data_IF_607081729245
#
_entry.id   IF_607081729245
#
_cell.length_a   1.000
_cell.length_b   1.000
_cell.length_c   1.000
_cell.angle_alpha   90.00
_cell.angle_beta   90.00
_cell.angle_gamma   90.00
#
_symmetry.space_group_name_H-M   'P 1'
#
loop_
_entity.id
_entity.type
_entity.pdbx_description
1 polymer ?
#
# COMPACT_ATOMS: atom_id res chain seq x y z
N UNK A 1 19.97 25.38 20.17
CA UNK A 1 19.68 24.08 20.07
C UNK A 1 18.11 24.22 19.44
N UNK A 2 17.79 24.52 18.20
CA UNK A 2 16.41 24.46 18.14
C UNK A 2 16.35 22.88 17.72
N UNK A 3 15.40 22.33 18.40
CA UNK A 3 14.92 20.83 18.60
C UNK A 3 13.68 21.08 17.46
N UNK A 4 14.56 21.07 16.14
CA UNK A 4 13.25 20.29 14.75
C UNK A 4 12.58 19.52 15.28
N UNK A 5 11.10 19.66 15.06
CA UNK A 5 10.18 18.68 15.41
C UNK A 5 9.76 18.02 14.09
N UNK A 6 9.50 17.03 13.94
CA UNK A 6 8.81 15.74 12.91
C UNK A 6 7.47 16.68 12.51
N UNK A 7 7.63 16.87 11.07
CA UNK A 7 6.29 17.37 10.16
C UNK A 7 4.83 16.15 10.67
N UNK A 8 3.43 17.00 10.86
CA UNK A 8 2.11 16.19 10.90
C UNK A 8 2.64 14.77 9.86
N UNK A 9 2.30 14.88 8.68
CA UNK A 9 2.67 13.90 7.62
C UNK A 9 3.44 13.09 7.90
N UNK A 10 4.73 13.37 8.14
CA UNK A 10 5.61 12.36 8.48
C UNK A 10 5.20 11.36 9.99
N UNK A 11 4.89 11.70 10.51
CA UNK A 11 4.07 11.16 11.91
C UNK A 11 2.82 10.34 11.50
N UNK A 12 2.11 10.96 10.84
CA UNK A 12 0.95 10.15 9.92
C UNK A 12 1.25 9.04 8.81
N UNK A 13 2.60 9.30 8.59
CA UNK A 13 3.35 8.25 7.57
C UNK A 13 3.85 7.13 8.50
N UNK A 14 4.33 7.57 9.64
CA UNK A 14 4.70 6.40 10.61
C UNK A 14 3.84 5.42 11.05
N UNK A 15 2.28 6.70 11.49
CA UNK A 15 1.00 5.69 11.96
C UNK A 15 0.75 4.67 10.81
N UNK A 16 0.56 4.58 9.81
CA UNK A 16 0.24 3.91 8.57
C UNK A 16 1.26 2.69 8.42
N UNK A 17 2.68 3.12 8.70
CA UNK A 17 3.62 2.34 8.63
C UNK A 17 3.35 0.96 9.75
N UNK A 18 3.26 1.55 10.99
CA UNK A 18 3.04 0.67 11.86
C UNK A 18 1.57 -0.31 11.99
N UNK A 19 0.34 0.47 11.55
CA UNK A 19 -0.77 -0.03 10.95
C UNK A 19 -0.41 -1.02 10.21
N UNK A 20 0.19 -1.17 8.94
CA UNK A 20 0.71 -2.15 8.02
C UNK A 20 1.64 -3.23 8.66
N UNK A 21 2.44 -2.77 9.44
CA UNK A 21 3.10 -3.71 10.29
C UNK A 21 2.21 -4.78 11.72
N UNK A 22 1.13 -4.14 12.07
CA UNK A 22 0.34 -5.08 12.88
C UNK A 22 -0.29 -5.96 12.26
N UNK A 23 -0.74 -5.75 10.78
CA UNK A 23 -1.53 -6.44 9.80
C UNK A 23 -0.74 -7.81 9.75
N UNK A 24 0.34 -7.54 9.58
CA UNK A 24 1.81 -8.21 9.13
C UNK A 24 1.92 -9.22 10.32
N UNK A 25 2.31 -8.56 11.89
CA UNK A 25 2.77 -9.48 13.12
C UNK A 25 1.22 -10.63 12.97
N UNK A 26 0.07 -9.98 12.98
CA UNK A 26 -1.15 -10.65 13.37
C UNK A 26 -1.42 -11.93 12.62
N UNK A 27 -0.78 -11.98 11.39
CA UNK A 27 -0.95 -12.95 10.71
C UNK A 27 -0.20 -13.34 10.83
N UNK A 28 1.03 -13.31 10.86
CA UNK A 28 1.99 -14.09 11.49
C UNK A 28 1.96 -14.81 12.31
N UNK A 29 1.38 -14.81 13.41
CA UNK A 29 0.90 -14.86 14.85
C UNK A 29 -0.45 -16.49 14.30
N UNK A 30 -1.11 -16.29 13.63
CA UNK A 30 -1.96 -17.28 12.96
C UNK A 30 -1.28 -18.16 12.07
N UNK A 31 0.06 -18.89 12.65
CA UNK A 31 0.94 -19.46 11.76
C UNK A 31 0.66 -19.87 10.26
N UNK A 32 0.43 -18.42 9.73
CA UNK A 32 0.50 -18.17 8.00
C UNK A 32 1.82 -19.01 7.49
N UNK A 33 1.59 -19.62 6.40
CA UNK A 33 2.73 -20.11 5.42
C UNK A 33 3.79 -19.17 5.32
N UNK A 34 3.53 -17.95 5.23
CA UNK A 34 4.70 -17.55 4.42
C UNK A 34 4.77 -16.29 6.29
N UNK A 35 5.23 -17.29 7.41
CA UNK A 35 5.47 -16.54 8.57
C UNK A 35 6.55 -15.56 8.60
N UNK A 36 7.52 -16.25 8.28
CA UNK A 36 8.99 -15.60 8.32
C UNK A 36 9.21 -14.24 7.61
N UNK A 37 8.66 -14.21 6.23
CA UNK A 37 7.74 -13.03 5.38
C UNK A 37 7.47 -11.84 6.31
N UNK A 38 6.18 -12.42 6.72
CA UNK A 38 5.43 -11.22 7.29
C UNK A 38 5.98 -11.00 9.07
N UNK A 39 6.88 -11.30 9.38
CA UNK A 39 7.67 -10.92 10.61
C UNK A 39 8.77 -10.07 9.92
N UNK A 40 9.26 -10.51 8.68
CA UNK A 40 10.54 -9.37 8.35
C UNK A 40 10.13 -8.16 7.89
N UNK A 41 8.95 -8.37 6.86
CA UNK A 41 7.53 -6.96 6.90
C UNK A 41 7.42 -6.04 8.13
N UNK A 42 6.92 -6.77 8.98
CA UNK A 42 6.86 -6.18 10.21
C UNK A 42 7.97 -5.35 10.62
N UNK A 43 9.05 -5.91 11.07
CA UNK A 43 10.38 -5.47 11.24
C UNK A 43 10.81 -4.31 10.29
N UNK A 44 11.17 -4.40 8.98
CA UNK A 44 11.61 -3.36 8.26
C UNK A 44 10.48 -1.76 8.21
N UNK A 45 8.64 -2.51 8.59
CA UNK A 45 7.61 -1.06 8.94
C UNK A 45 8.05 -0.71 9.75
N UNK A 46 8.08 -1.03 11.13
CA UNK A 46 8.67 -0.67 12.55
C UNK A 46 9.82 0.65 12.02
N UNK A 47 10.71 0.34 10.87
CA UNK A 47 12.32 0.76 10.51
C UNK A 47 11.64 2.00 9.84
N UNK A 48 10.91 1.76 9.20
CA UNK A 48 10.31 2.84 8.63
C UNK A 48 9.45 4.01 9.40
N UNK A 49 8.53 4.11 10.07
CA UNK A 49 7.73 4.07 10.63
C UNK A 49 8.91 5.31 12.00
N UNK A 50 10.12 4.53 12.39
CA UNK A 50 11.04 5.28 13.11
C UNK A 50 11.92 6.12 12.42
N UNK A 51 11.91 6.10 11.09
CA UNK A 51 12.62 7.09 10.49
C UNK A 51 12.01 8.50 10.16
N UNK A 52 10.32 8.07 9.49
CA UNK A 52 9.77 8.74 9.68
C UNK A 52 9.48 10.06 11.11
N UNK A 53 9.65 9.47 11.83
CA UNK A 53 9.28 9.91 13.33
C UNK A 53 10.68 10.57 13.85
N UNK A 54 12.30 10.45 13.34
CA UNK A 54 13.30 11.06 13.37
C UNK A 54 13.27 12.19 12.27
N UNK A 55 12.93 11.89 11.31
CA UNK A 55 12.62 12.88 10.03
C UNK A 55 12.70 14.37 10.51
N UNK A 56 13.33 15.11 10.07
CA UNK A 56 13.06 16.61 10.40
C UNK A 56 13.30 17.19 8.42
N UNK A 57 12.36 17.40 8.55
CA UNK A 57 12.18 18.37 6.89
C UNK A 57 13.54 19.27 6.70
N UNK A 58 13.94 18.91 5.12
CA UNK A 58 14.95 20.37 4.97
C UNK A 58 14.59 21.32 4.46
N UNK A 59 15.45 22.21 4.41
CA UNK A 59 14.94 23.62 4.38
C UNK A 59 15.64 23.84 2.79
N UNK A 60 15.05 24.49 1.98
CA UNK A 60 15.51 24.74 0.35
C UNK A 60 14.96 26.41 0.42
N UNK A 61 16.04 27.05 0.56
CA UNK A 61 15.75 28.48 0.05
C UNK A 61 14.93 29.35 1.31
N UNK A 62 15.18 28.80 2.55
CA UNK A 62 14.07 29.31 3.82
C UNK A 62 12.81 28.73 3.73
N UNK A 63 12.70 27.69 2.80
CA UNK A 63 11.11 27.10 3.11
C UNK A 63 11.19 25.73 3.63
N UNK A 64 10.43 25.27 4.14
CA UNK A 64 10.52 24.26 4.59
C UNK A 64 9.90 23.03 3.90
N UNK A 65 10.54 21.70 3.40
CA UNK A 65 9.76 20.93 2.59
C UNK A 65 8.84 20.23 2.75
N UNK A 66 7.64 20.81 2.97
CA UNK A 66 6.54 19.29 3.75
C UNK A 66 6.53 18.17 3.54
N UNK A 67 6.44 18.18 2.06
CA UNK A 67 6.05 16.59 1.13
C UNK A 67 7.66 15.95 0.77
N UNK A 68 8.56 15.35 1.68
CA UNK A 68 9.68 14.76 1.81
C UNK A 68 9.70 13.66 2.23
N UNK A 69 9.82 12.50 1.60
CA UNK A 69 9.90 10.86 2.81
C UNK A 69 11.76 10.84 2.76
N UNK A 70 12.07 10.39 3.93
CA UNK A 70 13.37 10.05 4.21
C UNK A 70 13.85 8.90 3.29
N UNK A 71 15.03 9.05 2.82
CA UNK A 71 15.32 8.21 1.67
C UNK A 71 15.73 6.66 2.19
N UNK A 72 15.88 6.67 3.64
CA UNK A 72 15.98 5.01 4.93
C UNK A 72 14.60 4.86 4.92
N UNK A 73 13.81 5.50 4.99
CA UNK A 73 12.40 5.09 4.70
C UNK A 73 12.05 4.63 3.60
N UNK A 74 11.84 5.29 2.14
CA UNK A 74 12.03 4.90 1.16
C UNK A 74 12.42 3.49 0.38
N UNK A 75 13.76 3.80 1.03
CA UNK A 75 14.63 1.99 0.73
C UNK A 75 14.24 1.19 1.70
N UNK A 76 14.07 1.12 2.93
CA UNK A 76 13.49 -0.01 3.36
C UNK A 76 11.67 -0.08 3.15
N UNK A 77 10.88 0.87 2.46
CA UNK A 77 9.64 0.46 2.03
C UNK A 77 9.71 -0.64 0.38
N UNK A 78 11.20 -0.20 -0.10
CA UNK A 78 11.28 -0.55 -1.10
C UNK A 78 11.70 -2.37 -0.70
N UNK A 79 12.37 -2.51 0.09
CA UNK A 79 13.02 -3.68 0.70
C UNK A 79 11.56 -4.78 1.27
N UNK A 80 10.62 -4.23 1.67
CA UNK A 80 9.19 -4.89 2.17
C UNK A 80 8.33 -5.02 1.06
N UNK A 81 8.67 -4.19 -0.36
CA UNK A 81 7.90 -4.50 -1.38
C UNK A 81 8.51 -5.69 -2.02
N UNK A 82 10.17 -5.93 -2.46
CA UNK A 82 10.62 -6.97 -2.77
C UNK A 82 10.55 -8.29 -1.78
N UNK A 83 10.20 -8.11 -0.42
CA UNK A 83 9.90 -9.31 0.19
C UNK A 83 8.52 -9.70 -0.31
N UNK A 84 7.89 -8.85 -0.17
CA UNK A 84 6.08 -9.02 -0.61
C UNK A 84 6.08 -9.89 -2.58
N UNK A 85 7.19 -9.39 -2.80
CA UNK A 85 6.79 -9.66 -4.73
C UNK A 85 7.73 -11.47 -4.48
N UNK A 86 8.36 -11.77 -3.77
CA UNK A 86 9.31 -12.96 -3.52
C UNK A 86 8.33 -13.79 -2.55
N UNK A 87 7.18 -12.95 -1.82
CA UNK A 87 6.66 -14.21 -0.84
C UNK A 87 4.87 -13.55 -1.38
N UNK A 88 4.23 -14.27 -2.39
CA UNK A 88 3.15 -13.22 -2.90
C UNK A 88 1.97 -14.08 -1.82
N UNK A 89 2.11 -15.24 -1.17
CA UNK A 89 1.16 -15.51 -0.03
C UNK A 89 0.97 -14.67 1.16
N UNK A 90 1.87 -14.07 1.33
CA UNK A 90 1.54 -12.44 1.86
C UNK A 90 0.31 -11.94 2.09
N UNK A 91 -0.12 -12.09 1.40
CA UNK A 91 -1.19 -10.92 0.73
C UNK A 91 -1.44 -9.80 0.82
N UNK A 92 -0.56 -9.06 0.82
CA UNK A 92 -0.06 -7.55 0.82
C UNK A 92 -0.31 -7.38 -0.94
N UNK A 93 -0.57 -5.84 -1.60
CA UNK A 93 -0.24 -5.62 -2.70
C UNK A 93 1.40 -5.37 -2.78
N UNK A 94 1.51 -5.65 -4.36
CA UNK A 94 2.92 -5.22 -4.62
C UNK A 94 3.54 -4.49 -4.45
N UNK A 95 2.65 -2.63 -4.33
CA UNK A 95 3.31 -1.26 -4.04
C UNK A 95 2.73 -0.93 -2.74
N UNK A 96 2.20 -1.74 -1.50
CA UNK A 96 1.31 -1.39 -0.46
C UNK A 96 2.31 0.07 0.38
N UNK A 97 3.59 0.30 0.05
CA UNK A 97 4.12 1.22 0.78
C UNK A 97 3.33 2.77 0.16
N UNK A 98 2.43 2.57 -1.02
CA UNK A 98 1.79 3.69 -1.99
C UNK A 98 0.86 3.66 -0.03
N UNK A 99 0.45 2.84 0.33
CA UNK A 99 -0.33 3.74 1.59
C UNK A 99 0.66 4.22 2.65
N UNK A 100 1.04 4.15 3.05
CA UNK A 100 2.45 4.61 4.05
C UNK A 100 2.54 5.97 3.56
N UNK A 101 3.38 6.23 1.67
CA UNK A 101 3.82 7.84 1.53
C UNK A 101 2.30 8.71 0.92
N UNK A 102 1.64 8.03 0.94
CA UNK A 102 0.23 8.86 0.33
C UNK A 102 -0.19 10.17 1.80
N UNK A 103 0.46 9.84 3.06
CA UNK A 103 0.13 10.54 4.16
C UNK A 103 0.22 12.19 3.59
N UNK A 104 2.03 11.87 2.65
CA UNK A 104 3.26 12.80 2.08
C UNK A 104 2.58 13.75 1.58
N UNK A 105 2.11 12.84 0.20
CA UNK A 105 2.00 13.33 -1.18
C UNK A 105 0.13 13.46 -1.44
N UNK A 106 -0.55 12.96 -0.52
CA UNK A 106 -2.00 12.83 -0.72
C UNK A 106 -2.28 12.34 -1.41
N UNK A 107 -1.66 11.47 -2.62
CA UNK A 107 -2.31 10.62 -3.55
C UNK A 107 -2.42 8.78 -3.02
N UNK A 108 -3.07 8.55 -3.64
CA UNK A 108 -3.23 6.70 -3.94
C UNK A 108 -3.33 6.45 -5.51
N UNK A 109 -2.42 5.64 -5.76
CA UNK A 109 -3.23 5.16 -7.53
C UNK A 109 -4.02 4.04 -7.22
N UNK A 110 -5.18 4.09 -8.38
CA UNK A 110 -5.51 2.86 -8.60
C UNK A 110 -5.01 2.13 -9.34
N UNK A 111 -4.91 0.80 -9.95
CA UNK A 111 -4.21 -0.17 -10.40
C UNK A 111 -4.83 0.13 -12.36
N UNK A 112 -3.90 -0.10 -12.88
CA UNK A 112 -3.88 0.38 -14.29
C UNK A 112 -4.93 -0.52 -14.85
N UNK A 113 -5.77 0.17 -15.56
CA UNK A 113 -7.73 -0.93 -16.16
C UNK A 113 -6.57 -2.08 -16.77
N UNK A 114 -7.22 -3.39 -16.77
CA UNK A 114 -7.29 -4.79 -17.70
C UNK A 114 -7.81 -4.82 -18.72
N UNK A 115 -8.65 -3.87 -19.31
CA UNK A 115 -8.75 -3.89 -20.42
C UNK A 115 -9.33 -5.58 -20.96
N UNK A 116 -10.61 -5.71 -20.20
CA UNK A 116 -11.22 -7.42 -20.53
C UNK A 116 -12.20 -7.12 -21.54
N UNK A 117 -12.16 -8.28 -22.36
CA UNK A 117 -12.99 -8.41 -23.45
C UNK A 117 -14.32 -8.61 -22.91
N UNK A 118 -14.51 -9.68 -22.33
CA UNK A 118 -15.54 -10.42 -22.37
C UNK A 118 -16.18 -9.02 -21.14
N UNK A 119 -17.95 -8.98 -21.38
CA UNK A 119 -18.83 -7.87 -20.53
C UNK A 119 -18.78 -8.54 -18.80
N UNK A 120 -18.38 -9.72 -18.70
CA UNK A 120 -18.80 -10.27 -16.92
C UNK A 120 -17.07 -10.06 -16.77
N UNK A 121 -16.04 -10.17 -17.14
CA UNK A 121 -14.77 -9.30 -16.44
C UNK A 121 -14.57 -8.18 -16.63
N UNK A 122 -15.13 -7.16 -16.94
CA UNK A 122 -15.59 -5.97 -17.00
C UNK A 122 -16.49 -5.53 -16.01
N UNK A 123 -17.76 -5.94 -15.69
CA UNK A 123 -18.26 -5.95 -14.78
C UNK A 123 -17.04 -5.89 -13.35
N UNK A 124 -16.40 -7.06 -13.36
CA UNK A 124 -15.91 -7.11 -11.87
C UNK A 124 -14.98 -6.64 -11.87
N UNK A 125 -14.04 -5.69 -13.05
CA UNK A 125 -12.87 -4.64 -13.17
C UNK A 125 -13.50 -3.57 -12.51
N UNK A 126 -14.87 -3.14 -13.22
CA UNK A 126 -15.51 -2.09 -12.88
C UNK A 126 -15.66 -1.60 -11.32
N UNK A 127 -16.09 -3.32 -10.81
CA UNK A 127 -16.90 -2.87 -9.29
C UNK A 127 -15.30 -3.21 -8.75
N UNK A 128 -14.21 -3.78 -9.07
CA UNK A 128 -13.35 -4.00 -7.92
C UNK A 128 -12.33 -2.09 -7.98
N UNK A 129 -12.30 -2.03 -8.85
CA UNK A 129 -11.91 -0.31 -8.93
C UNK A 129 -13.14 0.74 -8.27
N UNK A 130 -14.51 0.72 -8.65
CA UNK A 130 -14.88 1.90 -7.72
C UNK A 130 -15.05 1.69 -5.95
N UNK A 131 -14.64 0.12 -5.56
CA UNK A 131 -14.82 -0.52 -4.07
C UNK A 131 -12.91 -0.14 -3.95
N UNK A 132 -11.94 0.41 -4.33
CA UNK A 132 -10.77 0.50 -4.54
C UNK A 132 -10.73 1.89 -4.09
N UNK A 133 -11.14 2.76 -4.67
CA UNK A 133 -11.61 4.23 -4.87
C UNK A 133 -12.40 4.59 -4.05
N UNK A 134 -13.55 4.46 -3.34
CA UNK A 134 -14.22 4.53 -2.33
C UNK A 134 -12.81 4.39 -1.11
N UNK A 135 -12.31 3.31 -0.89
CA UNK A 135 -11.31 3.05 -0.02
C UNK A 135 -10.44 4.00 0.01
N UNK A 136 -10.15 4.31 -0.89
CA UNK A 136 -8.68 5.40 -1.17
C UNK A 136 -8.92 6.69 -0.71
N UNK A 137 -9.85 6.96 -1.32
CA UNK A 137 -11.20 8.63 -0.77
C UNK A 137 -10.60 8.36 0.66
N UNK A 138 -11.67 7.36 1.05
CA UNK A 138 -11.70 7.42 2.62
C UNK A 138 -9.83 7.36 3.91
N UNK A 139 -9.34 6.73 3.19
CA UNK A 139 -7.76 6.64 3.38
C UNK A 139 -6.97 8.30 3.73
N UNK A 140 -6.90 8.85 2.61
CA UNK A 140 -6.62 9.92 2.19
C UNK A 140 -7.43 11.33 3.10
N UNK A 141 -8.18 11.10 3.18
CA UNK A 141 -9.14 11.72 4.16
C UNK A 141 -9.10 11.81 5.85
N UNK A 142 -8.73 10.84 5.87
CA UNK A 142 -8.11 10.65 7.77
C UNK A 142 -9.44 9.59 8.58
N UNK A 143 -10.20 9.85 7.10
CA UNK A 143 -11.61 8.95 8.00
C UNK A 143 -11.38 7.38 8.17
N UNK A 144 -10.93 6.57 7.55
CA UNK A 144 -10.34 5.62 8.10
C UNK A 144 -8.99 5.66 9.26
N UNK A 145 -8.85 6.05 9.71
CA UNK A 145 -7.68 6.15 10.69
C UNK A 145 -8.05 6.33 12.27
N UNK A 146 -8.95 6.98 11.98
CA UNK A 146 -9.56 7.34 13.46
C UNK A 146 -10.12 6.22 14.21
N UNK A 147 -10.92 5.13 13.53
CA UNK A 147 -11.44 3.95 14.47
C UNK A 147 -11.89 2.77 13.18
N UNK A 148 -10.18 1.93 13.69
CA UNK A 148 -10.12 0.52 12.26
C UNK A 148 -9.48 0.89 11.46
N UNK A 149 -7.88 1.69 11.46
CA UNK A 149 -7.42 1.39 10.32
C UNK A 149 -7.10 0.80 9.68
N UNK A 150 -6.73 -0.04 10.54
CA UNK A 150 -5.96 -1.77 10.03
C UNK A 150 -7.01 -2.40 9.25
N UNK A 151 -7.81 -2.51 9.59
CA UNK A 151 -9.01 -3.53 9.20
C UNK A 151 -9.46 -3.10 8.14
N UNK A 152 -9.47 -1.42 7.57
CA UNK A 152 -9.74 -0.72 6.81
C UNK A 152 -8.76 -1.03 5.38
N UNK A 153 -7.22 -1.20 5.90
CA UNK A 153 -6.09 -1.82 4.96
C UNK A 153 -6.36 -2.82 4.63
N UNK A 154 -6.84 -3.36 5.42
CA UNK A 154 -6.71 -4.78 5.58
C UNK A 154 -7.83 -5.27 3.88
N UNK A 155 -9.77 -4.46 4.38
CA UNK A 155 -10.38 -4.57 3.18
C UNK A 155 -9.52 -4.36 1.82
N UNK A 156 -8.91 -2.54 1.72
CA UNK A 156 -7.70 -2.46 0.09
C UNK A 156 -7.14 -3.44 -0.05
N UNK A 157 -6.43 -4.23 1.28
CA UNK A 157 -5.23 -5.49 0.92
C UNK A 157 -6.07 -6.90 0.08
N UNK A 158 -7.25 -6.97 0.44
CA UNK A 158 -8.14 -8.05 -0.14
C UNK A 158 -9.12 -7.53 -1.65
N UNK A 159 -8.88 -6.39 -2.26
CA UNK A 159 -9.77 -5.92 -2.99
C UNK A 159 -8.05 -5.88 -4.01
N UNK A 160 -7.68 -5.22 -3.75
CA UNK A 160 -5.52 -5.59 -4.49
C UNK A 160 -5.63 -7.44 -4.77
N UNK A 161 -5.78 -8.10 -3.80
CA UNK A 161 -5.40 -9.18 -4.00
C UNK A 161 -6.81 -10.21 -5.10
N UNK A 162 -8.02 -9.40 -5.03
CA UNK A 162 -9.15 -10.16 -5.93
C UNK A 162 -8.78 -9.27 -7.40
N UNK A 163 -7.96 -8.17 -7.22
CA UNK A 163 -7.42 -7.48 -8.33
C UNK A 163 -6.42 -8.68 -8.82
N UNK A 164 -5.20 -8.95 -8.53
CA UNK A 164 -4.26 -9.56 -9.18
C UNK A 164 -4.66 -11.16 -9.74
N UNK A 165 -5.85 -11.23 -9.48
CA UNK A 165 -6.38 -13.01 -9.62
C UNK A 165 -7.18 -12.19 -10.93
N UNK A 166 -8.14 -11.30 -11.13
CA UNK A 166 -8.87 -10.81 -12.19
C UNK A 166 -7.89 -10.31 -13.25
N UNK A 167 -6.77 -10.23 -12.91
CA UNK A 167 -5.67 -9.86 -13.89
C UNK A 167 -5.47 -10.82 -14.92
N UNK A 168 -5.52 -11.96 -13.85
CA UNK A 168 -4.66 -13.06 -14.33
C UNK A 168 -5.91 -14.05 -15.51
N UNK A 169 -6.84 -13.80 -15.04
CA UNK A 169 -8.17 -14.15 -15.42
C UNK A 169 -8.51 -13.44 -16.73
N UNK A 170 -8.65 -12.26 -16.58
CA UNK A 170 -8.23 -11.16 -17.98
C UNK A 170 -7.18 -11.56 -19.38
N UNK A 171 -6.01 -12.12 -18.61
CA UNK A 171 -5.03 -12.46 -19.71
C UNK A 171 -5.28 -13.64 -19.86
N UNK A 172 -6.35 -14.66 -19.39
CA UNK A 172 -6.40 -15.53 -20.25
C UNK A 172 -7.16 -15.85 -21.36
N UNK A 173 -8.93 -15.03 -20.65
CA UNK A 173 -9.83 -15.16 -21.48
C UNK A 173 -9.19 -14.04 -22.78
N UNK A 174 -8.01 -12.90 -22.95
CA UNK A 174 -8.25 -11.97 -23.82
C UNK A 174 -7.17 -12.42 -24.96
N UNK A 175 -6.33 -13.72 -24.34
CA UNK A 175 -5.43 -15.06 -24.71
C UNK A 175 -6.62 -15.76 -26.41
N UNK A 176 -7.95 -15.85 -25.53
CA UNK A 176 -7.96 -16.82 -26.64
C UNK A 176 -8.79 -16.19 -28.36
N UNK A 177 -8.38 -17.61 -28.88
CA UNK A 177 -8.85 -17.36 -30.42
C UNK A 177 -9.86 -16.44 -30.62
N UNK A 178 -10.94 -16.60 -29.94
CA UNK A 178 -11.93 -16.25 -30.50
C UNK A 178 -12.04 -14.72 -29.80
N UNK A 179 -10.99 -14.31 -28.86
CA UNK A 179 -10.98 -12.68 -28.45
C UNK A 179 -10.10 -11.79 -29.34
N UNK A 180 -9.24 -12.07 -30.57
CA UNK A 180 -8.12 -11.71 -31.12
C UNK A 180 -8.67 -11.25 -31.84
N UNK A 181 -8.20 -9.92 -32.19
CA UNK A 181 -8.53 -9.05 -33.74
C UNK A 181 -7.91 -10.13 -34.54
N UNK A 182 -8.71 -10.10 -35.67
CA UNK A 182 -8.16 -10.62 -36.95
C UNK A 182 -7.37 -9.54 -37.68
#
# INVERSE_FOLDING_TARGET
MTTSTPLPNALHAASRARAIAEIARRRALLQHPAGDALTTIAELLDDVAQEFEAFTPDELDGMTLISSVPFDASFLLSIAEDVVAKNPATGFPAHFGQYVISAVFGTLELPAPLHPVSAQLAAQEANLRAGLQLLHERHLTGAGEQQGAALYLEAAFKLHMKWTRLAAEVAVDNARSCNRPT
#
